data_IF_875520462368
#
_entry.id   IF_875520462368
#
_cell.length_a   1.000
_cell.length_b   1.000
_cell.length_c   1.000
_cell.angle_alpha   90.00
_cell.angle_beta   90.00
_cell.angle_gamma   90.00
#
_symmetry.space_group_name_H-M   'P 1'
#
loop_
_entity.id
_entity.type
_entity.pdbx_description
1 polymer ?
#
# COMPACT_ATOMS: atom_id res chain seq x y z
N UNK A 1 4.53 16.79 0.82
CA UNK A 1 3.70 15.77 1.42
C UNK A 1 4.33 14.41 0.64
N UNK A 2 4.59 13.16 2.17
CA UNK A 2 5.21 12.02 1.43
C UNK A 2 4.33 10.92 0.93
N UNK A 3 4.05 10.57 -0.32
CA UNK A 3 3.41 9.54 -0.94
C UNK A 3 3.75 8.08 -0.79
N UNK A 4 2.32 7.17 0.15
CA UNK A 4 2.70 5.60 0.42
C UNK A 4 2.37 5.09 -0.57
N UNK A 5 2.33 4.22 -1.33
CA UNK A 5 1.89 2.84 -2.00
C UNK A 5 1.70 1.93 -1.02
N UNK A 6 0.67 1.30 -1.45
CA UNK A 6 0.04 -0.17 -0.24
C UNK A 6 -0.03 -0.79 -1.25
N UNK A 7 0.40 -2.16 -1.38
CA UNK A 7 -0.05 -3.72 -1.77
C UNK A 7 -0.94 -4.37 -1.06
N UNK A 8 -2.16 -4.81 -1.13
CA UNK A 8 -2.50 -5.68 -0.18
C UNK A 8 -3.74 -6.96 -0.65
N UNK A 9 -3.85 -7.77 -0.13
CA UNK A 9 -4.63 -8.88 -0.69
C UNK A 9 -6.18 -9.06 0.36
N UNK A 10 -7.12 -9.52 -0.05
CA UNK A 10 -8.29 -9.74 0.87
C UNK A 10 -9.17 -10.89 0.25
N UNK A 11 -9.61 -11.40 0.98
CA UNK A 11 -10.19 -12.51 0.71
C UNK A 11 -11.63 -12.15 1.04
N UNK A 12 -12.34 -11.16 1.54
CA UNK A 12 -13.25 -10.53 1.99
C UNK A 12 -13.80 -10.04 3.66
N UNK A 13 -13.29 -11.50 4.41
CA UNK A 13 -12.63 -11.21 5.69
C UNK A 13 -11.51 -10.97 6.47
N UNK A 14 -10.42 -11.13 5.77
CA UNK A 14 -9.05 -10.36 6.45
C UNK A 14 -8.33 -10.09 5.23
N UNK A 15 -7.58 -9.01 5.58
CA UNK A 15 -6.56 -8.51 4.69
C UNK A 15 -5.30 -8.73 5.18
N UNK A 16 -4.62 -9.25 4.16
CA UNK A 16 -3.02 -9.27 4.29
C UNK A 16 -2.76 -8.07 3.72
N UNK A 17 -1.47 -7.33 4.15
CA UNK A 17 -0.71 -6.28 3.77
C UNK A 17 0.79 -6.97 3.70
N UNK A 18 0.94 -6.79 2.24
CA UNK A 18 2.08 -7.31 1.08
C UNK A 18 2.99 -6.43 1.59
N UNK A 19 3.46 -4.94 1.51
CA UNK A 19 3.88 -3.69 1.63
C UNK A 19 3.70 -2.76 1.49
N UNK A 20 4.29 -1.60 2.58
CA UNK A 20 3.77 -0.38 2.39
C UNK A 20 5.79 0.26 1.90
N UNK A 21 5.18 0.97 0.91
CA UNK A 21 6.20 1.69 -0.12
C UNK A 21 6.16 3.32 0.25
N UNK A 22 7.44 3.64 0.69
CA UNK A 22 7.51 5.25 0.58
C UNK A 22 8.22 5.54 -0.63
N UNK A 23 7.33 6.64 -1.38
CA UNK A 23 8.34 7.01 -2.38
C UNK A 23 9.36 8.27 -2.17
N UNK A 24 10.65 8.67 -3.59
CA UNK A 24 11.30 9.21 -3.05
C UNK A 24 10.65 10.56 -2.97
N UNK A 25 9.96 10.59 -4.12
CA UNK A 25 9.38 12.21 -4.19
C UNK A 25 7.97 12.62 -3.67
N UNK A 26 7.74 13.99 -3.47
CA UNK A 26 6.61 14.09 -2.90
C UNK A 26 5.53 13.81 -3.56
N UNK A 27 4.29 14.08 -2.98
CA UNK A 27 3.08 13.68 -3.82
C UNK A 27 2.35 14.66 -4.71
N UNK A 28 2.23 14.33 -5.72
CA UNK A 28 2.03 15.52 -6.78
C UNK A 28 3.05 14.96 -7.97
N UNK A 29 4.06 14.14 -8.28
CA UNK A 29 4.83 13.56 -9.27
C UNK A 29 3.75 12.54 -9.21
N UNK A 30 3.15 11.76 -10.41
CA UNK A 30 2.90 10.59 -11.04
C UNK A 30 3.19 9.26 -10.43
N UNK A 31 2.71 8.97 -9.55
CA UNK A 31 3.17 7.58 -8.80
C UNK A 31 4.23 6.56 -9.88
N UNK A 32 3.56 6.34 -10.86
CA UNK A 32 4.14 5.60 -11.72
C UNK A 32 5.61 5.90 -12.17
N UNK A 33 6.43 7.14 -12.08
CA UNK A 33 7.42 7.72 -12.49
C UNK A 33 8.15 8.02 -11.23
N UNK A 34 7.90 7.26 -10.31
CA UNK A 34 8.43 8.11 -8.91
C UNK A 34 9.26 6.84 -8.49
N UNK A 35 10.46 6.81 -7.95
CA UNK A 35 10.93 5.73 -7.05
C UNK A 35 10.53 5.70 -5.61
N UNK A 36 10.41 3.88 -5.47
CA UNK A 36 9.92 4.19 -4.02
C UNK A 36 10.95 2.80 -3.61
N UNK A 37 10.94 2.51 -1.79
CA UNK A 37 11.65 1.39 -1.32
C UNK A 37 10.93 0.64 -0.24
N UNK A 38 11.15 -0.71 -0.55
CA UNK A 38 10.64 -1.18 0.59
C UNK A 38 11.46 -1.96 1.15
N UNK A 39 11.98 -2.06 2.97
CA UNK A 39 10.94 -1.01 4.06
C UNK A 39 10.84 0.20 3.40
N UNK A 40 9.84 0.63 4.05
CA UNK A 40 9.96 2.24 4.59
C UNK A 40 10.85 2.48 5.11
N UNK A 41 11.32 4.12 4.71
CA UNK A 41 12.54 4.16 5.39
C UNK A 41 12.07 5.28 6.45
N UNK A 42 11.83 6.36 6.20
CA UNK A 42 11.55 7.73 7.00
C UNK A 42 10.24 8.01 7.32
N UNK A 43 9.75 6.51 8.09
CA UNK A 43 8.42 6.68 8.58
C UNK A 43 8.40 6.16 10.07
N UNK A 44 7.50 6.83 10.80
CA UNK A 44 7.65 6.45 12.30
C UNK A 44 6.53 4.98 12.35
N UNK A 45 6.90 4.30 13.08
CA UNK A 45 6.12 3.27 13.23
C UNK A 45 4.61 2.70 13.27
N UNK A 46 4.54 3.90 14.38
CA UNK A 46 2.93 4.43 14.77
C UNK A 46 2.17 5.12 13.51
N UNK A 47 2.73 5.44 12.60
CA UNK A 47 2.41 5.87 11.51
C UNK A 47 2.26 4.73 10.31
N UNK A 48 3.17 3.47 10.14
CA UNK A 48 2.88 2.56 9.75
C UNK A 48 2.07 1.78 10.17
N UNK A 49 1.93 1.48 11.41
CA UNK A 49 1.01 0.84 12.15
C UNK A 49 -0.70 1.44 11.41
N UNK A 50 -0.90 2.91 11.97
CA UNK A 50 -1.61 3.73 10.87
C UNK A 50 -2.06 3.26 9.84
N UNK A 51 -1.24 3.19 8.94
CA UNK A 51 -1.20 2.73 7.66
C UNK A 51 -1.83 1.22 7.08
N UNK A 52 -1.61 0.20 7.64
CA UNK A 52 -1.97 -1.01 7.69
C UNK A 52 -2.88 -1.51 7.83
N UNK A 53 -3.72 -0.92 9.38
CA UNK A 53 -4.59 -0.94 10.28
C UNK A 53 -5.92 0.10 8.96
N UNK A 54 -5.82 0.91 8.10
CA UNK A 54 -6.36 1.77 6.93
C UNK A 54 -6.82 1.10 6.12
N UNK A 55 -5.48 0.24 5.91
CA UNK A 55 -5.82 -0.75 4.74
C UNK A 55 -6.38 -1.36 4.88
N UNK A 56 -6.20 -1.99 6.33
CA UNK A 56 -7.28 -3.32 6.43
C UNK A 56 -8.94 -3.03 6.42
N UNK A 57 -9.16 -1.99 7.18
CA UNK A 57 -10.47 -0.71 7.21
C UNK A 57 -10.74 -0.85 5.74
N UNK A 58 -10.22 -0.36 4.83
CA UNK A 58 -10.75 0.14 3.38
C UNK A 58 -11.13 -1.04 2.70
N UNK A 59 -10.04 -2.06 2.73
CA UNK A 59 -9.93 -3.00 2.06
C UNK A 59 -11.26 -4.36 2.67
N UNK A 60 -11.54 -4.33 3.53
CA UNK A 60 -12.91 -5.12 3.95
C UNK A 60 -14.29 -4.11 3.86
N UNK A 61 -13.93 -2.52 4.06
CA UNK A 61 -15.00 -2.12 3.93
C UNK A 61 -15.70 -1.53 2.55
N UNK A 62 -14.54 -1.84 1.56
CA UNK A 62 -15.53 -1.80 -0.14
C UNK A 62 -15.41 -3.33 -0.45
N UNK A 63 -15.42 -4.35 0.38
CA UNK A 63 -15.81 -6.02 0.24
C UNK A 63 -14.79 -6.54 -1.22
N UNK A 64 -13.56 -6.17 -0.97
CA UNK A 64 -12.57 -6.47 -2.22
C UNK A 64 -12.13 -7.72 -1.77
N UNK A 65 -12.17 -8.55 -3.28
CA UNK A 65 -11.87 -9.94 -2.93
C UNK A 65 -10.73 -10.03 -4.07
N UNK A 66 -9.36 -10.81 -3.66
CA UNK A 66 -8.00 -10.74 -4.44
C UNK A 66 -7.19 -9.57 -3.81
N UNK A 67 -6.01 -8.97 -4.78
CA UNK A 67 -5.19 -7.80 -4.86
C UNK A 67 -5.54 -6.65 -4.90
N UNK A 68 -5.65 -5.94 -4.29
CA UNK A 68 -5.42 -4.24 -4.26
C UNK A 68 -4.70 -3.17 -3.88
N UNK A 69 -4.77 -2.25 -4.10
CA UNK A 69 -3.15 -0.92 -3.99
C UNK A 69 -4.36 0.26 -3.43
N UNK A 70 -3.66 0.97 -2.02
CA UNK A 70 -3.87 2.19 -1.70
C UNK A 70 -2.56 3.17 -1.91
N UNK A 71 -3.10 4.34 -2.41
CA UNK A 71 -2.56 5.11 -2.31
C UNK A 71 -2.56 6.31 -1.20
N UNK A 72 -1.93 6.69 0.01
CA UNK A 72 -1.64 7.68 0.73
C UNK A 72 -0.76 8.45 0.76
N UNK A 73 -0.94 9.66 1.05
CA UNK A 73 -0.30 11.34 1.48
C UNK A 73 -0.03 11.12 2.88
N UNK A 74 0.74 11.45 3.51
CA UNK A 74 1.14 11.69 4.74
C UNK A 74 1.92 13.21 4.77
N UNK A 75 1.19 14.23 5.94
CA UNK A 75 1.48 15.74 5.64
C UNK A 75 1.70 16.00 7.26
N UNK A 76 2.72 15.96 7.89
CA UNK A 76 2.84 16.28 9.22
C UNK A 76 2.61 14.80 10.07
N UNK A 77 1.83 14.82 10.99
CA UNK A 77 1.09 13.83 11.31
C UNK A 77 -0.27 12.95 10.72
N UNK A 78 -0.74 13.65 9.89
CA UNK A 78 -2.24 13.64 9.12
C UNK A 78 -1.59 12.80 8.13
N UNK A 79 -2.31 11.45 8.16
CA UNK A 79 -2.72 10.61 7.10
C UNK A 79 -4.20 10.57 5.86
N UNK A 80 -3.60 10.90 4.89
CA UNK A 80 -4.52 11.10 3.88
C UNK A 80 -4.56 9.91 2.67
N UNK A 81 -5.81 9.62 2.34
CA UNK A 81 -6.23 8.54 1.16
C UNK A 81 -6.32 9.33 -0.18
N UNK A 82 -5.68 8.73 -1.18
CA UNK A 82 -5.62 9.70 -2.42
C UNK A 82 -6.60 8.68 -2.98
N UNK A 83 -5.95 7.55 -3.31
CA UNK A 83 -6.97 6.53 -4.21
C UNK A 83 -6.66 5.31 -3.76
N UNK A 84 -7.86 4.58 -3.91
CA UNK A 84 -8.06 2.53 -3.94
C UNK A 84 -8.45 2.13 -5.44
N UNK A 85 -7.13 1.57 -5.69
CA UNK A 85 -7.03 0.34 -7.34
C UNK A 85 -7.67 -1.01 -6.56
N UNK A 86 -8.87 -0.91 -6.12
CA UNK A 86 -9.28 -2.66 -6.21
C UNK A 86 -8.99 -3.80 -7.43
N UNK A 87 -7.72 -3.74 -7.73
CA UNK A 87 -7.12 -4.93 -8.58
C UNK A 87 -5.66 -5.13 -8.05
N UNK A 88 -4.68 -5.82 -9.05
CA UNK A 88 -3.49 -5.73 -8.59
C UNK A 88 -2.72 -4.61 -9.42
N UNK A 89 -1.70 -3.73 -9.25
CA UNK A 89 -1.30 -2.43 -9.26
C UNK A 89 0.29 -3.06 -9.95
N UNK A 90 0.92 -2.17 -10.81
CA UNK A 90 2.53 -2.41 -11.69
C UNK A 90 3.37 -2.86 -10.07
N UNK A 91 3.14 -2.71 -8.91
CA UNK A 91 4.16 -2.63 -7.88
C UNK A 91 4.11 -4.34 -7.63
N UNK A 92 2.72 -5.10 -7.49
CA UNK A 92 2.68 -6.15 -7.12
C UNK A 92 3.93 -7.24 -7.24
N UNK A 93 4.57 -6.90 -8.36
CA UNK A 93 6.03 -7.86 -8.50
C UNK A 93 6.90 -7.80 -7.97
N UNK A 94 7.02 -6.49 -7.82
CA UNK A 94 8.33 -5.87 -6.99
C UNK A 94 8.07 -6.52 -5.16
N UNK A 95 6.76 -6.09 -5.02
CA UNK A 95 6.50 -6.57 -3.62
C UNK A 95 6.98 -8.09 -3.61
N UNK A 96 6.58 -8.92 -4.37
CA UNK A 96 6.33 -10.21 -4.16
C UNK A 96 8.23 -10.80 -4.23
N UNK A 97 9.09 -9.93 -5.03
CA UNK A 97 10.48 -10.28 -5.06
C UNK A 97 11.29 -9.71 -4.10
N UNK A 98 10.78 -8.62 -3.17
CA UNK A 98 11.33 -7.38 -2.05
C UNK A 98 11.12 -8.60 -0.92
N UNK A 99 9.53 -8.83 -0.17
CA UNK A 99 8.80 -9.62 0.47
C UNK A 99 9.71 -11.06 0.79
N UNK A 100 9.67 -11.69 -1.26
CA UNK A 100 9.18 -13.28 -0.85
C UNK A 100 7.68 -13.90 -0.83
N UNK A 101 7.11 -12.68 -0.24
CA UNK A 101 5.24 -13.23 -0.65
C UNK A 101 4.73 -12.98 -2.05
N UNK A 102 4.49 -14.49 -2.74
CA UNK A 102 3.88 -14.15 -3.92
C UNK A 102 2.08 -14.27 -3.81
N UNK A 103 2.44 -12.50 -3.65
CA UNK A 103 0.77 -11.87 -3.50
C UNK A 103 -0.56 -12.00 -4.32
N UNK A 104 -0.07 -12.45 -5.40
CA UNK A 104 -0.83 -12.72 -6.07
C UNK A 104 -1.67 -14.14 -6.46
N UNK A 105 -0.74 -14.85 -6.05
CA UNK A 105 -0.76 -16.33 -5.86
C UNK A 105 -1.86 -16.01 -4.59
N UNK A 106 -1.63 -15.68 -3.60
CA UNK A 106 -2.39 -15.60 -2.10
C UNK A 106 -3.51 -15.17 -2.65
N UNK A 107 -3.86 -14.42 -3.32
CA UNK A 107 -4.63 -13.32 -3.61
C UNK A 107 -5.79 -14.09 -5.13
N UNK A 108 -5.62 -15.70 -5.02
CA UNK A 108 -6.02 -16.06 -6.31
C UNK A 108 -7.26 -17.23 -5.58
#
# INVERSE_FOLDING_TARGET
>A
ATEIDVDAASDGEDVLVGAIMEHLEEAGIHSGDSTCFIPAQNIAEDMLERIAEQTKVIGIGLNIKGCFNIQFAIQGDDLYVLEVNPRSSRTVPFVAKASGLPLARIAA
#
